data_IF_594092106482
#
_entry.id   IF_594092106482
#
_cell.length_a   1.000
_cell.length_b   1.000
_cell.length_c   1.000
_cell.angle_alpha   90.00
_cell.angle_beta   90.00
_cell.angle_gamma   90.00
#
_symmetry.space_group_name_H-M   'P 1'
#
loop_
_entity.id
_entity.type
_entity.pdbx_description
1 polymer ?
#
# COMPACT_ATOMS: atom_id res chain seq x y z
N UNK A 1 31.78 -11.96 -29.49
CA UNK A 1 31.17 -10.69 -29.10
C UNK A 1 31.79 -9.39 -28.79
N UNK A 2 32.02 -8.52 -29.76
CA UNK A 2 32.47 -7.01 -29.72
C UNK A 2 32.74 -6.70 -28.26
N UNK A 3 33.97 -5.30 -27.93
CA UNK A 3 34.48 -5.09 -26.81
C UNK A 3 33.65 -3.54 -26.60
N UNK A 4 33.12 -3.37 -27.97
CA UNK A 4 32.21 -2.25 -28.12
C UNK A 4 31.15 -1.87 -27.83
N UNK A 5 30.15 -3.50 -27.50
CA UNK A 5 28.64 -3.61 -27.25
C UNK A 5 28.65 -3.18 -25.46
N UNK A 6 29.60 -3.48 -24.48
CA UNK A 6 29.93 -3.49 -23.49
C UNK A 6 30.13 -2.05 -23.24
N UNK A 7 30.24 -1.10 -24.18
CA UNK A 7 30.44 0.52 -23.63
C UNK A 7 29.74 1.21 -23.85
N UNK A 8 28.48 0.81 -24.55
CA UNK A 8 26.89 1.53 -24.62
C UNK A 8 26.29 1.34 -23.23
N UNK A 9 26.56 -0.14 -23.05
CA UNK A 9 25.74 0.11 -21.58
C UNK A 9 26.34 0.65 -20.19
N UNK A 10 27.48 0.93 -20.00
CA UNK A 10 28.37 1.30 -18.89
C UNK A 10 28.28 2.96 -19.51
N UNK A 11 27.84 3.58 -20.73
CA UNK A 11 27.84 5.16 -20.55
C UNK A 11 26.11 5.84 -20.40
N UNK A 12 25.19 4.67 -20.26
CA UNK A 12 24.07 5.05 -19.48
C UNK A 12 23.75 4.86 -18.25
N UNK A 13 25.00 4.31 -17.12
CA UNK A 13 24.97 3.58 -15.73
C UNK A 13 25.13 4.80 -14.96
N UNK A 14 25.54 5.82 -14.95
CA UNK A 14 26.10 6.66 -13.95
C UNK A 14 24.90 7.46 -13.40
N UNK A 15 24.08 7.93 -13.22
CA UNK A 15 23.09 8.32 -13.26
C UNK A 15 21.91 7.55 -13.81
N UNK A 16 21.55 6.95 -14.77
CA UNK A 16 20.70 7.00 -15.84
C UNK A 16 20.12 5.32 -15.63
N UNK A 17 21.25 4.34 -14.90
CA UNK A 17 20.39 3.15 -14.32
C UNK A 17 19.17 3.36 -13.51
N UNK A 18 19.49 3.73 -12.61
CA UNK A 18 18.50 4.10 -11.38
C UNK A 18 17.24 4.85 -11.77
N UNK A 19 17.18 6.22 -12.37
CA UNK A 19 16.28 6.45 -13.16
C UNK A 19 15.17 6.09 -14.59
N UNK A 20 16.40 4.95 -15.20
CA UNK A 20 16.15 4.36 -16.38
C UNK A 20 15.02 3.04 -16.01
N UNK A 21 15.63 2.39 -14.18
CA UNK A 21 14.92 1.10 -13.81
C UNK A 21 14.20 1.39 -13.32
N UNK A 22 13.83 2.67 -12.23
CA UNK A 22 12.51 3.24 -12.01
C UNK A 22 11.26 3.77 -12.61
N UNK A 23 11.93 4.21 -14.00
CA UNK A 23 10.65 4.48 -15.15
C UNK A 23 10.48 3.24 -15.82
N UNK A 24 11.45 2.05 -15.55
CA UNK A 24 11.09 0.52 -16.35
C UNK A 24 9.91 -0.32 -15.12
N UNK A 25 10.17 0.01 -14.24
CA UNK A 25 9.05 -0.22 -13.21
C UNK A 25 7.94 0.40 -12.85
N UNK A 26 8.35 1.49 -13.33
CA UNK A 26 6.82 2.21 -12.82
C UNK A 26 5.64 1.86 -14.37
N UNK A 27 6.47 1.88 -15.65
CA UNK A 27 6.21 1.36 -16.87
C UNK A 27 5.67 -0.37 -16.43
N UNK A 28 6.11 -0.90 -15.59
CA UNK A 28 5.67 -1.85 -15.63
C UNK A 28 4.56 -2.71 -14.68
N UNK A 29 4.80 -1.96 -13.19
CA UNK A 29 3.69 -1.39 -12.79
C UNK A 29 2.66 -1.29 -13.00
N UNK A 30 2.64 0.25 -13.86
CA UNK A 30 1.20 0.65 -14.54
C UNK A 30 0.35 -0.33 -15.31
N UNK A 31 1.16 -1.20 -16.43
CA UNK A 31 0.87 -2.45 -17.45
C UNK A 31 0.28 -3.26 -17.06
N UNK A 32 1.00 -3.80 -15.38
CA UNK A 32 0.31 -4.95 -14.56
C UNK A 32 -0.73 -4.74 -14.21
N UNK A 33 -1.21 -3.45 -13.66
CA UNK A 33 -1.88 -2.67 -12.79
C UNK A 33 -3.12 -3.15 -14.00
N UNK A 34 -3.18 -2.31 -15.27
CA UNK A 34 -4.09 -2.59 -16.18
C UNK A 34 -4.69 -3.86 -16.72
N UNK A 35 -3.58 -4.60 -16.93
CA UNK A 35 -4.08 -6.51 -17.24
C UNK A 35 -4.31 -6.96 -16.52
N UNK A 36 -5.04 -6.74 -15.03
CA UNK A 36 -5.38 -7.19 -13.55
C UNK A 36 -4.35 -8.48 -13.21
N UNK A 37 -3.04 -8.13 -13.16
CA UNK A 37 -2.20 -8.59 -13.28
C UNK A 37 -1.63 -8.80 -11.47
N UNK A 38 -2.12 -7.68 -10.67
CA UNK A 38 -1.87 -7.29 -9.48
C UNK A 38 -3.34 -7.34 -8.63
N UNK A 39 -2.75 -8.49 -7.35
CA UNK A 39 -4.12 -8.72 -6.34
C UNK A 39 -3.65 -7.70 -5.50
N UNK A 40 -2.63 -7.08 -4.80
CA UNK A 40 -2.38 -6.33 -4.01
C UNK A 40 -1.55 -4.98 -4.42
N UNK A 41 -2.12 -4.08 -4.42
CA UNK A 41 -1.60 -2.39 -4.17
C UNK A 41 -1.13 -1.97 -3.23
N UNK A 42 -0.05 -1.59 -3.13
CA UNK A 42 0.53 -1.01 -1.80
C UNK A 42 1.27 0.70 -2.15
N UNK A 43 0.86 1.38 -1.20
CA UNK A 43 1.17 2.56 -1.43
C UNK A 43 1.71 3.75 0.19
N UNK A 44 2.96 4.54 0.10
CA UNK A 44 3.18 5.03 1.49
C UNK A 44 1.42 6.31 1.62
N UNK A 45 1.71 6.57 3.02
CA UNK A 45 1.06 7.91 3.06
C UNK A 45 1.61 8.77 4.45
N UNK A 46 1.66 10.03 4.25
CA UNK A 46 1.59 10.86 6.03
C UNK A 46 1.04 11.10 6.57
N UNK A 47 1.19 11.16 7.88
CA UNK A 47 0.69 11.44 9.07
C UNK A 47 1.14 12.27 10.21
N UNK A 48 0.36 12.60 11.12
CA UNK A 48 1.26 13.45 12.28
C UNK A 48 2.16 12.14 13.01
N UNK A 49 1.94 11.34 12.86
CA UNK A 49 2.42 10.17 13.80
C UNK A 49 4.08 9.66 12.83
N UNK A 50 4.05 10.51 11.83
CA UNK A 50 5.35 9.71 10.33
C UNK A 50 4.76 9.24 9.51
N UNK A 51 5.36 9.02 8.21
CA UNK A 51 5.09 8.36 7.12
C UNK A 51 4.62 6.38 7.47
N UNK A 52 3.51 6.74 7.33
CA UNK A 52 3.38 5.04 7.40
C UNK A 52 2.90 3.97 5.64
N UNK A 53 2.38 2.61 5.47
CA UNK A 53 1.85 2.62 4.21
C UNK A 53 0.79 1.96 4.54
N UNK A 54 0.01 1.78 3.25
CA UNK A 54 -1.28 1.08 3.08
C UNK A 54 -1.29 0.15 1.81
N UNK A 55 -2.39 -0.98 1.96
CA UNK A 55 -2.73 -1.99 1.34
C UNK A 55 -3.87 -2.29 0.37
N UNK A 56 -4.51 -2.09 -0.50
CA UNK A 56 -5.62 -2.93 -0.79
C UNK A 56 -5.54 -3.59 -2.11
N UNK A 57 -6.77 -4.53 -1.90
CA UNK A 57 -7.56 -5.75 -2.79
C UNK A 57 -8.21 -5.10 -3.86
N UNK A 58 -8.77 -5.43 -4.63
CA UNK A 58 -10.33 -5.21 -5.12
C UNK A 58 -11.31 -5.14 -4.30
N UNK A 59 -11.10 -5.66 -3.62
CA UNK A 59 -12.19 -5.61 -2.27
C UNK A 59 -12.80 -4.29 -1.27
N UNK A 60 -11.29 -3.61 -1.12
CA UNK A 60 -11.12 -2.71 -0.21
C UNK A 60 -9.79 -2.66 0.56
N UNK A 61 -9.81 -1.71 1.17
CA UNK A 61 -8.79 -1.35 1.93
C UNK A 61 -8.11 -2.86 2.94
N UNK A 62 -7.24 -3.26 2.96
CA UNK A 62 -7.01 -5.17 3.47
C UNK A 62 -5.47 -4.72 4.57
N UNK A 63 -4.48 -3.71 4.55
CA UNK A 63 -3.72 -3.59 5.58
C UNK A 63 -3.64 -1.63 5.72
N UNK A 64 -3.26 -1.82 6.73
CA UNK A 64 -2.59 -0.27 7.75
C UNK A 64 -1.21 -0.48 8.17
N UNK A 65 -0.15 -0.23 7.91
CA UNK A 65 1.29 -0.23 8.46
C UNK A 65 1.44 1.22 9.08
N UNK A 66 1.58 1.32 10.18
CA UNK A 66 2.16 2.56 11.16
C UNK A 66 3.70 2.91 10.63
N UNK A 67 4.06 3.81 11.15
CA UNK A 67 5.59 4.23 10.85
C UNK A 67 6.17 3.28 11.17
N UNK A 68 6.09 2.84 12.64
CA UNK A 68 7.22 1.90 13.56
C UNK A 68 6.92 0.28 12.53
N UNK A 69 6.54 0.06 11.57
CA UNK A 69 6.46 -1.14 10.89
C UNK A 69 7.43 -1.06 9.58
N UNK A 70 8.20 -1.63 9.64
CA UNK A 70 9.17 -1.95 8.22
C UNK A 70 8.53 -2.17 6.88
N UNK A 71 9.37 -1.79 5.38
CA UNK A 71 8.30 -2.21 4.52
C UNK A 71 8.18 -3.70 4.11
N UNK A 72 9.52 -4.30 4.50
CA UNK A 72 10.12 -5.62 4.00
C UNK A 72 9.05 -6.72 5.04
N UNK A 73 8.82 -6.03 6.10
CA UNK A 73 7.73 -6.77 6.89
C UNK A 73 6.25 -6.76 6.65
N UNK A 74 5.95 -5.70 6.22
CA UNK A 74 4.63 -5.50 5.64
C UNK A 74 4.60 -6.14 4.15
N UNK A 75 5.29 -6.25 3.36
CA UNK A 75 4.95 -6.55 1.87
C UNK A 75 5.37 -8.22 2.14
N UNK A 76 5.89 -8.97 3.08
CA UNK A 76 6.12 -10.47 3.43
C UNK A 76 4.37 -10.73 4.34
N UNK A 77 3.77 -9.71 4.75
CA UNK A 77 2.83 -10.02 5.43
C UNK A 77 1.63 -10.18 4.18
N UNK A 78 1.31 -9.35 3.56
CA UNK A 78 0.76 -9.16 2.26
C UNK A 78 0.70 -10.65 1.19
N UNK A 79 2.35 -10.47 0.91
CA UNK A 79 2.88 -12.06 0.34
C UNK A 79 2.39 -13.00 0.81
N UNK A 80 2.58 -13.24 2.38
CA UNK A 80 2.25 -14.61 2.82
C UNK A 80 0.35 -14.62 3.02
N UNK A 81 -0.31 -13.78 3.27
CA UNK A 81 -1.76 -13.72 3.58
C UNK A 81 -2.66 -13.65 2.78
N UNK A 82 -2.36 -12.66 1.77
CA UNK A 82 -3.40 -12.24 0.69
C UNK A 82 -2.61 -13.19 -0.63
N UNK A 83 -1.57 -12.47 -1.68
CA UNK A 83 -1.45 -13.10 -2.52
C UNK A 83 0.31 -12.41 -2.60
N UNK A 84 1.27 -12.71 -3.62
CA UNK A 84 3.10 -12.95 -3.78
C UNK A 84 2.75 -11.14 -4.67
N UNK A 85 1.63 -11.49 -4.65
CA UNK A 85 1.39 -10.55 -6.84
C UNK A 85 0.99 -8.79 -6.22
N UNK A 86 1.86 -8.58 -5.55
CA UNK A 86 1.97 -7.25 -4.61
C UNK A 86 3.01 -6.19 -5.27
N UNK A 87 2.40 -4.92 -5.88
CA UNK A 87 3.16 -3.78 -6.54
C UNK A 87 2.96 -2.51 -5.70
N UNK A 88 3.84 -1.61 -6.02
CA UNK A 88 3.66 -0.25 -5.32
C UNK A 88 2.70 0.33 -6.45
N UNK A 89 1.37 0.80 -6.59
CA UNK A 89 0.91 1.16 -7.07
C UNK A 89 -0.54 2.51 -6.30
N UNK A 90 0.17 3.51 -6.35
CA UNK A 90 0.00 4.99 -5.11
C UNK A 90 -1.85 5.37 -5.91
N UNK A 91 -1.78 5.32 -7.08
CA UNK A 91 -3.19 5.75 -7.93
C UNK A 91 -4.66 4.70 -7.46
N UNK A 92 -3.99 3.38 -7.29
CA UNK A 92 -5.39 2.87 -6.68
C UNK A 92 -5.72 2.82 -5.22
N UNK A 93 -4.60 3.42 -4.38
CA UNK A 93 -5.18 4.24 -2.74
C UNK A 93 -5.19 5.44 -2.33
N UNK A 94 -5.15 6.44 -3.91
CA UNK A 94 -5.46 7.45 -3.74
C UNK A 94 -6.64 8.32 -3.47
N UNK A 95 -7.88 7.13 -3.17
CA UNK A 95 -9.30 7.64 -2.21
C UNK A 95 -9.12 7.84 -0.76
N UNK A 96 -8.20 6.09 -0.38
CA UNK A 96 -7.87 6.00 1.19
C UNK A 96 -6.86 7.08 1.79
N UNK A 97 -5.61 7.59 0.80
CA UNK A 97 -4.85 8.74 1.02
C UNK A 97 -5.89 9.69 1.35
N UNK A 98 -6.30 10.39 0.59
CA UNK A 98 -6.95 11.49 0.49
C UNK A 98 -7.94 11.68 1.67
N UNK A 99 -8.85 10.85 2.28
CA UNK A 99 -9.57 10.75 3.64
C UNK A 99 -8.37 10.42 4.56
N UNK A 100 -7.54 9.98 4.66
CA UNK A 100 -6.79 9.99 5.84
C UNK A 100 -5.99 11.23 6.20
N UNK A 101 -6.06 12.29 5.06
CA UNK A 101 -4.93 13.54 4.87
C UNK A 101 -6.50 13.91 5.54
N UNK A 102 -7.25 13.84 5.45
CA UNK A 102 -8.54 15.05 5.48
C UNK A 102 -9.00 14.87 7.35
N UNK A 103 -8.59 13.63 7.68
CA UNK A 103 -8.78 12.89 8.83
C UNK A 103 -8.01 13.48 9.62
N UNK A 104 -6.77 13.42 9.54
CA UNK A 104 -5.23 13.99 10.28
C UNK A 104 -5.36 15.47 10.36
N UNK A 105 -6.36 16.28 8.71
CA UNK A 105 -6.40 17.71 9.00
C UNK A 105 -7.82 18.04 9.47
N UNK A 106 -8.72 17.04 10.25
CA UNK A 106 -9.79 17.24 11.22
C UNK A 106 -10.64 17.10 10.17
N UNK A 107 -10.92 17.38 9.07
CA UNK A 107 -11.91 18.02 7.94
C UNK A 107 -12.94 16.65 7.77
N UNK A 108 -12.20 15.18 8.19
CA UNK A 108 -13.28 13.59 8.00
C UNK A 108 -13.39 13.48 9.38
N UNK A 109 -14.31 13.02 10.03
CA UNK A 109 -14.68 12.26 11.21
C UNK A 109 -15.59 10.33 10.85
N UNK A 110 -15.50 10.29 9.59
CA UNK A 110 -15.86 9.10 9.26
C UNK A 110 -15.27 8.62 8.23
N UNK A 111 -14.92 7.49 7.93
CA UNK A 111 -14.64 6.82 6.39
C UNK A 111 -15.63 5.96 5.63
N UNK A 112 -15.50 6.72 4.42
CA UNK A 112 -16.05 5.86 3.13
C UNK A 112 -15.66 4.83 2.70
N UNK A 113 -14.42 4.01 3.13
CA UNK A 113 -13.75 3.00 2.45
C UNK A 113 -14.60 1.44 2.70
N UNK A 114 -14.13 0.87 1.94
CA UNK A 114 -14.59 -0.28 1.82
C UNK A 114 -13.27 -1.24 2.22
N UNK A 115 -13.38 -2.33 3.48
CA UNK A 115 -12.49 -3.01 4.36
C UNK A 115 -12.55 -4.56 3.75
N UNK A 116 -11.38 -5.07 3.54
CA UNK A 116 -10.68 -6.49 3.21
C UNK A 116 -10.59 -6.80 4.77
N UNK A 117 -11.18 -7.68 5.29
CA UNK A 117 -11.11 -8.25 6.27
C UNK A 117 -10.43 -9.68 6.40
N UNK A 118 -10.00 -9.92 5.34
CA UNK A 118 -8.94 -11.52 5.19
C UNK A 118 -7.82 -11.51 5.77
N UNK A 119 -7.58 -10.55 6.46
CA UNK A 119 -6.29 -10.96 7.14
C UNK A 119 -6.22 -10.77 8.55
N UNK A 120 -7.60 -10.61 8.89
CA UNK A 120 -7.92 -10.20 10.21
C UNK A 120 -8.99 -11.95 10.67
N UNK A 121 -7.72 -12.29 11.20
CA UNK A 121 -8.56 -13.90 11.82
C UNK A 121 -10.00 -13.89 12.34
N UNK A 122 -10.69 -15.11 11.66
CA UNK A 122 -12.05 -15.24 12.52
C UNK A 122 -11.87 -15.64 13.73
N UNK A 123 -12.91 -15.13 14.39
CA UNK A 123 -12.71 -15.44 15.83
C UNK A 123 -13.10 -14.30 16.39
N UNK A 124 -12.74 -14.28 18.09
CA UNK A 124 -13.18 -13.08 18.88
C UNK A 124 -12.11 -12.02 18.63
N UNK A 125 -10.96 -11.41 17.92
CA UNK A 125 -10.35 -10.68 17.84
C UNK A 125 -10.97 -10.10 16.38
N UNK A 126 -11.79 -10.91 15.63
CA UNK A 126 -12.15 -10.32 14.43
C UNK A 126 -13.61 -9.66 14.74
N UNK A 127 -14.38 -10.09 15.74
CA UNK A 127 -16.20 -9.47 16.57
C UNK A 127 -15.46 -8.63 16.96
N UNK A 128 -14.15 -8.15 17.86
CA UNK A 128 -14.08 -6.96 18.23
C UNK A 128 -13.94 -5.45 17.19
N UNK A 129 -13.15 -6.61 16.32
CA UNK A 129 -12.85 -4.85 15.16
C UNK A 129 -13.56 -4.90 14.05
N UNK A 130 -14.50 -5.59 13.97
CA UNK A 130 -15.90 -5.15 13.23
C UNK A 130 -17.18 -4.42 14.54
N UNK A 131 -16.70 -4.83 15.83
CA UNK A 131 -17.80 -3.87 16.84
C UNK A 131 -17.05 -2.49 17.22
N UNK A 132 -15.69 -2.34 17.37
CA UNK A 132 -15.12 -1.06 16.83
C UNK A 132 -14.72 0.14 16.05
N UNK A 133 -15.15 -0.77 14.94
CA UNK A 133 -15.16 0.35 13.42
C UNK A 133 -16.06 1.21 13.28
N UNK A 134 -17.43 0.36 14.21
CA UNK A 134 -18.78 0.98 14.65
C UNK A 134 -18.93 2.28 15.39
N UNK A 135 -18.22 2.48 15.93
CA UNK A 135 -17.80 3.25 16.95
C UNK A 135 -17.55 4.51 16.60
N UNK A 136 -18.32 5.65 16.38
CA UNK A 136 -18.17 7.26 15.75
C UNK A 136 -16.67 7.82 16.49
N UNK A 137 -16.32 8.74 15.50
CA UNK A 137 -15.05 9.57 16.33
C UNK A 137 -14.84 10.05 17.51
N UNK A 138 -14.06 10.22 18.57
CA UNK A 138 -14.26 10.50 19.44
C UNK A 138 -15.25 10.21 20.52
N UNK A 139 -15.61 8.91 20.48
CA UNK A 139 -16.43 7.97 21.64
C UNK A 139 -15.38 6.90 21.60
N UNK A 140 -15.53 6.18 23.01
CA UNK A 140 -15.17 5.28 23.67
C UNK A 140 -15.89 4.68 24.09
N UNK A 141 -15.71 2.83 24.61
CA UNK A 141 -16.21 1.96 25.11
C UNK A 141 -15.46 1.29 26.07
N UNK A 142 -15.81 0.70 27.07
CA UNK A 142 -15.20 -0.34 27.46
C UNK A 142 -15.03 -1.41 27.19
N UNK A 143 -14.00 -2.36 27.65
CA UNK A 143 -13.85 -4.05 27.58
C UNK A 143 -15.02 -4.63 27.94
#
# INVERSE_FOLDING_TARGET
MSRADTRRIRGALSGGVAAGAEAAAARFAERAGREGLVDVAYARFDSPLGSGRLAATERGLVAVALPNVGEDEFLAQLAAGVSPRVLELPARLDGARRELDEYFDGRRRAFELELDWRLVHPGFYGRVLRATAKLPYGVTASY
#
